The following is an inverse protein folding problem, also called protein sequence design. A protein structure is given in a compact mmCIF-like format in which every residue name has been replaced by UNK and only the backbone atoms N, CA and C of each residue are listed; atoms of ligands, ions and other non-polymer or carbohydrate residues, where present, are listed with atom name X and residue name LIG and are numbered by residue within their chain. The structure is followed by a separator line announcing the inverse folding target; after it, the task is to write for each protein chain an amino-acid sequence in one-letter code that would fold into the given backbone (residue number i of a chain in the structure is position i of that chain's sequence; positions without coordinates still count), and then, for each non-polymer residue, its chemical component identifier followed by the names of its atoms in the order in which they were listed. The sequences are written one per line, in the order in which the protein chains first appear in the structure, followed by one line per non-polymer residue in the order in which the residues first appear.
data_IF_684034522605
#
_entry.id   IF_684034522605
#
_cell.length_a   1.000
_cell.length_b   1.000
_cell.length_c   1.000
_cell.angle_alpha   90.00
_cell.angle_beta   90.00
_cell.angle_gamma   90.00
#
_symmetry.space_group_name_H-M   'P 1'
#
loop_
_entity.id
_entity.type
_entity.pdbx_description
1 polymer ?
#
# COMPACT_ATOMS: atom_id res chain seq x y z
N UNK A 1 25.40 -60.16 -28.98
CA UNK A 1 25.46 -61.01 -27.77
C UNK A 1 25.51 -59.55 -26.71
N UNK A 2 24.45 -59.14 -26.11
CA UNK A 2 24.58 -58.28 -25.51
C UNK A 2 23.73 -58.89 -23.69
N UNK A 3 24.90 -59.21 -22.94
CA UNK A 3 24.65 -59.65 -21.10
C UNK A 3 23.39 -58.73 -20.67
N UNK A 4 22.14 -59.50 -20.62
CA UNK A 4 21.28 -58.86 -19.49
C UNK A 4 22.19 -58.35 -17.38
N UNK A 5 21.65 -57.68 -16.92
CA UNK A 5 21.96 -57.64 -15.84
C UNK A 5 20.10 -56.57 -15.33
N UNK A 6 19.22 -57.55 -15.05
CA UNK A 6 18.37 -57.33 -14.43
C UNK A 6 17.99 -57.66 -12.97
N UNK A 7 16.87 -56.44 -12.14
CA UNK A 7 17.11 -56.78 -10.70
C UNK A 7 15.17 -55.86 -10.52
N UNK A 8 14.69 -56.55 -10.28
CA UNK A 8 13.26 -56.79 -10.34
C UNK A 8 12.72 -55.71 -8.61
N UNK A 9 11.70 -54.95 -8.72
CA UNK A 9 11.34 -54.98 -7.87
C UNK A 9 10.11 -53.97 -8.17
N UNK A 10 8.93 -54.24 -8.26
CA UNK A 10 8.01 -55.03 -7.68
C UNK A 10 6.24 -54.56 -8.03
N UNK A 11 5.92 -55.35 -8.34
CA UNK A 11 4.24 -54.77 -8.85
C UNK A 11 2.87 -55.57 -7.72
N UNK A 12 2.05 -53.88 -7.43
CA UNK A 12 0.78 -54.76 -7.60
C UNK A 12 -0.12 -53.88 -7.04
N UNK A 13 -1.01 -52.54 -7.67
CA UNK A 13 -2.59 -53.12 -7.51
C UNK A 13 -3.02 -52.18 -6.54
N UNK A 14 -4.04 -51.44 -6.62
CA UNK A 14 -5.20 -50.90 -8.30
C UNK A 14 -6.04 -50.10 -7.23
N UNK A 15 -6.49 -49.13 -8.43
CA UNK A 15 -8.02 -48.32 -8.48
C UNK A 15 -8.93 -47.73 -7.23
N UNK A 16 -8.75 -46.26 -7.13
CA UNK A 16 -10.09 -46.12 -6.71
C UNK A 16 -10.61 -44.70 -7.58
N UNK A 17 -10.93 -44.89 -8.49
CA UNK A 17 -11.76 -43.96 -9.35
C UNK A 17 -12.80 -42.52 -8.68
N UNK A 18 -12.43 -41.20 -8.18
CA UNK A 18 -13.90 -40.63 -8.16
C UNK A 18 -13.28 -39.36 -8.90
N UNK A 19 -14.65 -39.43 -9.97
CA UNK A 19 -14.38 -37.67 -10.56
C UNK A 19 -14.81 -36.11 -9.89
N UNK A 20 -14.23 -35.82 -10.51
CA UNK A 20 -14.82 -34.36 -10.56
C UNK A 20 -13.89 -33.16 -10.01
N UNK A 21 -14.21 -32.29 -10.41
CA UNK A 21 -13.86 -31.40 -11.60
C UNK A 21 -12.49 -30.59 -11.47
N UNK A 22 -11.87 -29.45 -12.76
CA UNK A 22 -11.41 -28.93 -12.96
C UNK A 22 -11.16 -27.21 -11.93
N UNK A 23 -9.96 -27.75 -10.30
CA UNK A 23 -9.86 -26.75 -9.49
C UNK A 23 -9.54 -25.60 -10.57
N UNK A 24 -10.03 -24.45 -10.89
CA UNK A 24 -9.37 -23.60 -10.99
C UNK A 24 -8.54 -22.73 -9.54
N UNK A 25 -7.75 -22.36 -9.61
CA UNK A 25 -7.14 -20.79 -9.09
C UNK A 25 -5.96 -21.47 -7.97
N UNK A 26 -5.24 -20.35 -7.89
CA UNK A 26 -4.91 -19.58 -8.05
C UNK A 26 -3.40 -19.39 -8.58
N UNK A 27 -3.32 -18.21 -10.00
CA UNK A 27 -2.59 -17.59 -10.30
C UNK A 27 -1.38 -17.38 -8.98
N UNK A 28 -0.18 -17.04 -9.21
CA UNK A 28 0.65 -17.14 -7.87
C UNK A 28 0.86 -15.42 -8.70
N UNK A 29 0.12 -14.31 -8.05
CA UNK A 29 0.17 -13.27 -8.32
C UNK A 29 0.94 -12.51 -6.74
N UNK A 30 1.95 -11.72 -6.99
CA UNK A 30 2.95 -11.08 -6.07
C UNK A 30 1.96 -11.15 -4.72
N UNK A 31 2.17 -11.41 -3.85
CA UNK A 31 1.55 -11.25 -2.31
C UNK A 31 1.77 -9.89 -2.15
N UNK A 32 0.79 -8.72 -2.18
CA UNK A 32 0.93 -7.59 -2.13
C UNK A 32 1.51 -7.66 -0.50
N UNK A 33 2.50 -7.11 -0.07
CA UNK A 33 3.20 -7.23 0.65
C UNK A 33 3.14 -5.85 1.76
N UNK A 34 1.96 -5.75 2.56
CA UNK A 34 1.84 -4.16 3.12
C UNK A 34 3.00 -4.16 4.36
N UNK A 35 4.52 -3.68 4.11
CA UNK A 35 5.01 -3.26 5.19
C UNK A 35 4.37 -2.21 5.82
N UNK A 36 3.44 -2.29 6.97
CA UNK A 36 3.17 -0.92 7.75
C UNK A 36 3.88 -1.64 9.41
N UNK A 37 5.04 -1.99 9.23
CA UNK A 37 6.28 -2.00 10.44
C UNK A 37 6.10 -0.90 11.50
N UNK A 38 5.93 0.56 10.46
CA UNK A 38 6.06 2.06 11.05
C UNK A 38 4.74 2.54 11.99
N UNK A 39 5.10 2.77 13.14
CA UNK A 39 4.57 3.90 13.38
C UNK A 39 3.64 4.95 13.02
N UNK A 40 2.53 5.84 12.77
CA UNK A 40 2.50 6.70 11.68
C UNK A 40 3.06 8.62 12.67
N UNK A 41 3.57 8.94 11.69
CA UNK A 41 3.97 9.84 11.83
C UNK A 41 3.13 11.02 11.90
N UNK A 42 3.13 11.91 12.78
CA UNK A 42 2.34 12.97 12.88
C UNK A 42 2.08 14.24 12.41
N UNK A 43 2.28 14.66 11.42
CA UNK A 43 2.50 16.38 11.10
C UNK A 43 1.86 17.50 11.76
N UNK A 44 2.40 18.40 12.48
CA UNK A 44 1.02 19.66 12.97
C UNK A 44 1.46 20.55 11.85
N UNK A 45 0.24 20.70 11.23
CA UNK A 45 0.23 22.15 10.18
C UNK A 45 -0.09 23.77 10.93
N UNK A 46 0.33 24.54 9.97
CA UNK A 46 -0.37 25.95 10.76
C UNK A 46 -1.53 26.09 11.23
N UNK A 47 -2.38 25.42 10.86
CA UNK A 47 -3.75 25.59 11.23
C UNK A 47 -4.54 24.68 12.48
N UNK A 48 -3.61 23.94 13.03
CA UNK A 48 -3.56 23.48 14.30
C UNK A 48 -4.09 22.08 14.14
N UNK A 49 -4.06 21.51 12.91
CA UNK A 49 -4.55 20.35 12.06
C UNK A 49 -2.93 19.46 12.17
N UNK A 50 -3.93 18.35 12.55
CA UNK A 50 -3.08 17.05 12.95
C UNK A 50 -3.23 16.21 11.56
N UNK A 51 -2.11 15.99 10.94
CA UNK A 51 -1.85 14.99 9.85
C UNK A 51 -0.99 13.61 10.58
N UNK A 52 -2.18 12.42 10.16
CA UNK A 52 -1.16 11.25 10.58
C UNK A 52 -0.91 10.86 9.15
N UNK A 53 0.27 10.24 9.33
CA UNK A 53 0.88 9.80 7.78
C UNK A 53 1.57 8.38 8.14
N UNK A 54 1.35 7.39 6.71
CA UNK A 54 2.31 5.85 7.51
C UNK A 54 2.93 5.44 6.17
N UNK A 55 4.22 5.60 6.12
CA UNK A 55 4.21 5.15 4.66
C UNK A 55 4.44 3.58 4.65
N UNK A 56 4.21 3.13 3.16
CA UNK A 56 3.86 1.62 2.97
C UNK A 56 4.74 1.17 1.47
N UNK A 57 4.80 0.28 1.38
CA UNK A 57 5.64 0.04 -0.02
C UNK A 57 4.81 -1.40 -0.25
N UNK A 58 4.25 -1.19 -1.56
CA UNK A 58 3.59 -2.44 -2.23
C UNK A 58 4.27 -2.74 -3.39
N UNK A 59 4.78 -4.40 -3.76
CA UNK A 59 5.48 -4.16 -5.09
C UNK A 59 6.79 -3.46 -5.53
N UNK A 60 7.24 -3.23 -4.41
CA UNK A 60 8.32 -2.19 -4.55
C UNK A 60 8.01 -1.00 -5.04
N UNK A 61 6.67 -0.36 -5.18
CA UNK A 61 6.26 1.23 -5.05
C UNK A 61 6.13 1.35 -3.55
N UNK A 62 6.63 3.19 -3.39
CA UNK A 62 6.30 3.50 -1.90
C UNK A 62 5.25 4.21 -2.45
N UNK A 63 4.53 4.46 -1.01
CA UNK A 63 3.46 4.98 -1.01
C UNK A 63 3.22 5.47 0.29
N UNK A 64 1.78 6.50 0.86
CA UNK A 64 1.89 6.91 1.85
C UNK A 64 0.25 6.80 2.15
N UNK A 65 -0.48 6.83 3.55
CA UNK A 65 -1.63 6.81 3.50
C UNK A 65 -1.57 8.08 4.89
N UNK A 66 -2.34 9.35 3.78
CA UNK A 66 -2.46 10.19 4.77
C UNK A 66 -3.92 10.10 5.52
N UNK A 67 -4.07 10.41 6.88
CA UNK A 67 -5.39 10.64 7.05
C UNK A 67 -5.72 12.27 7.64
N UNK A 68 -6.87 12.31 7.49
CA UNK A 68 -6.92 13.64 7.72
C UNK A 68 -7.66 13.65 8.42
N UNK A 69 -7.68 14.51 10.15
CA UNK A 69 -9.36 15.02 10.80
C UNK A 69 -10.51 15.38 10.16
N UNK A 70 -11.22 14.90 10.40
CA UNK A 70 -12.62 15.21 10.24
C UNK A 70 -13.38 16.52 11.31
N UNK A 71 -13.26 17.76 11.03
CA UNK A 71 -13.56 19.00 11.85
C UNK A 71 -15.27 18.51 12.41
N UNK A 72 -16.23 16.96 11.66
CA UNK A 72 -17.57 16.95 11.73
C UNK A 72 -17.70 16.06 12.68
N UNK A 73 -17.46 15.26 12.41
CA UNK A 73 -16.94 13.70 13.75
C UNK A 73 -15.92 12.94 13.14
N UNK A 74 -15.56 12.85 14.80
CA UNK A 74 -13.88 12.30 14.95
C UNK A 74 -14.31 10.66 14.50
N UNK A 75 -15.32 10.03 14.11
CA UNK A 75 -15.36 8.87 13.43
C UNK A 75 -15.08 8.65 12.36
N UNK A 76 -15.12 9.56 11.70
CA UNK A 76 -15.19 10.03 9.88
C UNK A 76 -13.72 10.20 9.28
N UNK A 77 -12.59 10.06 10.11
CA UNK A 77 -11.52 10.39 9.22
C UNK A 77 -11.38 10.02 8.03
N UNK A 78 -11.04 11.05 7.62
CA UNK A 78 -10.66 10.47 5.19
C UNK A 78 -9.06 10.04 5.39
N UNK A 79 -9.04 8.91 4.82
CA UNK A 79 -7.54 8.52 4.82
C UNK A 79 -7.34 8.22 3.10
N UNK A 80 -6.40 8.88 2.50
CA UNK A 80 -5.98 9.16 1.16
C UNK A 80 -4.67 8.01 1.15
N UNK A 81 -4.30 7.79 -0.31
CA UNK A 81 -3.64 6.83 -0.10
C UNK A 81 -2.85 7.76 -1.64
N UNK A 82 -1.43 8.02 -1.46
CA UNK A 82 -1.07 9.13 -2.49
C UNK A 82 0.47 7.73 -3.05
N UNK A 83 0.52 7.64 -4.53
CA UNK A 83 1.65 7.00 -4.93
C UNK A 83 3.13 7.98 -4.98
N UNK A 84 3.96 7.78 -4.59
CA UNK A 84 5.30 8.73 -4.82
C UNK A 84 5.08 8.86 -6.51
N UNK A 85 5.33 10.20 -6.52
CA UNK A 85 5.12 11.03 -7.89
C UNK A 85 6.53 11.56 -8.36
N UNK A 86 7.29 12.13 -7.05
CA UNK A 86 8.51 13.10 -7.63
C UNK A 86 9.39 12.51 -6.63
N UNK A 87 11.17 12.11 -6.57
CA UNK A 87 12.25 13.01 -5.41
C UNK A 87 13.15 13.76 -6.22
N UNK A 88 12.71 15.22 -6.20
CA UNK A 88 13.72 16.22 -6.78
C UNK A 88 13.59 16.96 -5.33
N UNK A 89 13.34 17.86 -5.60
CA UNK A 89 13.65 19.22 -4.85
C UNK A 89 13.14 18.86 -3.36
N UNK A 90 12.76 17.41 -2.83
CA UNK A 90 11.92 17.27 -2.06
C UNK A 90 11.46 16.13 -2.50
N UNK A 91 10.35 15.27 -1.54
CA UNK A 91 9.55 14.15 -1.69
C UNK A 91 8.18 14.51 -1.95
N UNK A 92 7.66 13.96 -2.97
CA UNK A 92 6.42 13.94 -2.99
C UNK A 92 5.17 12.83 -3.27
N UNK A 93 4.47 12.52 -2.93
CA UNK A 93 3.46 11.53 -3.19
C UNK A 93 2.30 12.54 -3.80
N UNK A 94 1.92 11.82 -4.80
CA UNK A 94 0.18 12.54 -5.57
C UNK A 94 -0.67 11.43 -6.21
N UNK A 95 -2.03 11.63 -5.96
CA UNK A 95 -2.89 11.60 -7.35
C UNK A 95 -3.05 12.80 -7.87
N UNK A 96 -4.27 12.18 -8.62
CA UNK A 96 -5.82 13.30 -9.26
C UNK A 96 -6.25 13.96 -8.41
N UNK A 97 -6.50 13.90 -7.15
CA UNK A 97 -7.12 14.49 -6.51
C UNK A 97 -6.24 14.82 -5.04
N UNK A 98 -5.22 14.23 -4.58
CA UNK A 98 -4.31 15.31 -3.86
C UNK A 98 -2.61 14.95 -4.02
N UNK A 99 -1.77 15.56 -3.04
CA UNK A 99 -0.56 16.06 -2.77
C UNK A 99 -0.26 16.51 -1.54
N UNK A 100 0.99 15.21 -1.25
CA UNK A 100 1.55 15.54 -0.02
C UNK A 100 3.05 15.83 -0.48
N UNK A 101 4.04 16.52 -0.33
CA UNK A 101 5.40 17.62 -0.55
C UNK A 101 6.32 17.65 0.74
N UNK A 102 7.35 16.99 0.81
CA UNK A 102 7.91 17.01 2.19
C UNK A 102 9.21 17.93 1.41
N UNK A 103 10.10 18.82 1.76
CA UNK A 103 10.78 19.57 1.64
C UNK A 103 11.71 20.23 2.71
N UNK A 104 12.40 19.62 3.30
CA UNK A 104 13.56 19.86 4.41
C UNK A 104 12.91 19.44 5.65
N UNK A 105 12.96 20.02 6.63
CA UNK A 105 12.01 19.67 7.81
C UNK A 105 10.64 20.04 7.65
N UNK A 106 10.06 20.62 6.35
CA UNK A 106 8.45 21.14 6.55
C UNK A 106 7.65 20.04 5.17
N UNK A 107 6.66 19.95 5.40
CA UNK A 107 5.30 19.36 4.08
C UNK A 107 4.28 20.12 4.26
N UNK A 108 3.89 19.96 2.91
CA UNK A 108 2.91 20.33 2.62
C UNK A 108 1.48 19.49 1.86
N UNK A 109 0.15 19.88 2.34
CA UNK A 109 -0.82 18.69 1.74
C UNK A 109 -1.59 19.66 1.18
N UNK A 110 -2.15 19.04 -0.07
CA UNK A 110 -3.47 19.83 -1.00
C UNK A 110 -4.20 18.86 -1.33
N UNK A 111 -5.65 18.54 -1.46
CA UNK A 111 -6.75 17.93 -1.74
C UNK A 111 -7.46 18.71 -2.04
N UNK A 112 -7.77 18.38 -3.88
CA UNK A 112 -9.15 19.18 -4.37
C UNK A 112 -10.44 17.96 -3.85
N UNK A 113 -11.40 18.68 -2.98
CA UNK A 113 -12.78 17.78 -2.95
C UNK A 113 -13.81 17.77 -4.55
N UNK A 114 -14.01 16.76 -5.39
CA UNK A 114 -14.84 17.06 -6.36
C UNK A 114 -15.90 17.21 -6.23
N UNK A 115 -16.49 16.86 -4.93
CA UNK A 115 -18.06 17.68 -4.25
C UNK A 115 -18.82 19.00 -4.01
N UNK A 116 -17.71 19.40 -3.63
CA UNK A 116 -17.68 21.19 -3.56
C UNK A 116 -16.67 21.94 -3.68
N UNK A 117 -16.22 22.65 -4.37
CA UNK A 117 -15.27 23.50 -4.19
C UNK A 117 -14.60 23.80 -3.36
N UNK A 118 -14.19 23.69 -2.67
CA UNK A 118 -13.32 23.58 -1.24
C UNK A 118 -11.80 23.00 -1.46
N UNK A 119 -10.99 23.53 -2.01
CA UNK A 119 -9.73 23.36 -1.84
C UNK A 119 -8.72 22.80 -0.78
N UNK A 120 -8.68 21.60 -0.26
CA UNK A 120 -8.11 21.95 1.39
C UNK A 120 -6.37 21.97 1.42
N UNK A 121 -5.96 22.87 1.54
CA UNK A 121 -4.96 23.29 1.99
C UNK A 121 -3.98 23.04 3.13
N UNK A 122 -3.22 22.54 3.32
CA UNK A 122 -2.08 22.54 4.99
C UNK A 122 -0.96 22.70 4.61
N UNK A 123 -0.19 24.09 5.21
CA UNK A 123 0.90 24.36 5.04
C UNK A 123 1.42 24.15 5.76
N UNK A 124 3.22 24.25 5.93
CA UNK A 124 3.91 24.39 7.34
C UNK A 124 4.18 22.99 8.22
N UNK A 125 3.35 22.03 7.03
CA UNK A 125 3.43 20.81 8.59
C UNK A 125 4.57 20.09 9.13
N UNK A 126 5.08 20.12 10.15
CA UNK A 126 6.17 19.57 10.98
C UNK A 126 6.02 18.34 11.63
N UNK A 127 7.00 17.22 11.58
CA UNK A 127 6.64 16.22 12.47
C UNK A 127 6.92 16.99 13.62
N UNK A 128 5.94 16.27 14.51
CA UNK A 128 5.67 16.30 16.25
C UNK A 128 6.60 15.24 16.58
N UNK A 129 7.27 15.49 17.85
CA UNK A 129 7.13 14.86 18.23
C UNK A 129 6.67 13.85 19.75
#
# INVERSE_FOLDING_TARGET
MPFCKLIIAGSALTLASFATPIFAQPEDGPALIFRSDQLPTIFMCDSNYRLKVSWMSIDSNELISVTLPSDRSPEKSRTLLLPLSQSGSGVRYASDLASFHIKGDSAEFSSKETAHSDDTRFQNCKVSP
#
